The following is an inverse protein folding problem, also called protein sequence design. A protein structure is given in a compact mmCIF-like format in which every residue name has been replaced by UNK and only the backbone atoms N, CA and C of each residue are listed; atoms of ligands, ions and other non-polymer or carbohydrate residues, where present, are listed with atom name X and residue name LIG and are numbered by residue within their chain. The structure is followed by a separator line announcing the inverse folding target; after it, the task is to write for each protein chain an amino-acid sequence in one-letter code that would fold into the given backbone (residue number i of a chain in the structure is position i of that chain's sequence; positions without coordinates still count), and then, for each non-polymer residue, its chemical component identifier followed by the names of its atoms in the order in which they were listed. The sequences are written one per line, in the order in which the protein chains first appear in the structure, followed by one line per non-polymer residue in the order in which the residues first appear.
data_IF_084371069940
#
_entry.id   IF_084371069940
#
_cell.length_a   1.000
_cell.length_b   1.000
_cell.length_c   1.000
_cell.angle_alpha   90.00
_cell.angle_beta   90.00
_cell.angle_gamma   90.00
#
_symmetry.space_group_name_H-M   'P 1'
#
loop_
_entity.id
_entity.type
_entity.pdbx_description
1 polymer ?
#
# COMPACT_ATOMS: atom_id res chain seq x y z
N UNK A 1 4.67 6.00 1.41
CA UNK A 1 4.32 7.47 2.11
C UNK A 1 4.55 8.35 1.55
N UNK A 2 3.94 9.95 2.10
CA UNK A 2 4.73 11.01 1.37
C UNK A 2 4.66 11.91 2.43
N UNK A 3 5.66 13.06 2.33
CA UNK A 3 6.06 14.12 3.13
C UNK A 3 6.14 15.40 2.37
N UNK A 4 5.40 16.61 3.17
CA UNK A 4 5.67 17.63 3.01
C UNK A 4 6.45 18.69 3.52
N UNK A 5 7.52 19.42 3.06
CA UNK A 5 8.67 20.46 3.58
C UNK A 5 8.69 21.39 2.40
N UNK A 6 8.95 22.41 3.09
CA UNK A 6 9.92 24.01 2.59
C UNK A 6 11.15 23.57 2.45
N UNK A 7 11.75 23.03 2.68
CA UNK A 7 13.43 22.40 2.71
C UNK A 7 13.67 22.00 1.02
N UNK A 8 14.60 22.77 0.47
CA UNK A 8 14.87 21.95 -0.54
C UNK A 8 15.37 20.96 -0.49
N UNK A 9 14.86 20.22 -2.04
CA UNK A 9 15.22 18.74 -2.11
C UNK A 9 16.43 18.65 -1.98
N UNK A 10 17.32 19.71 -2.20
CA UNK A 10 18.94 18.98 -2.18
C UNK A 10 19.14 18.54 -0.42
N UNK A 11 18.58 19.49 -0.02
CA UNK A 11 19.30 18.84 1.77
C UNK A 11 18.63 18.09 2.10
N UNK A 12 17.62 17.53 1.51
CA UNK A 12 16.43 16.35 2.44
C UNK A 12 17.10 15.01 1.34
N UNK A 13 17.33 15.03 0.03
CA UNK A 13 18.19 14.19 -0.79
C UNK A 13 19.58 13.78 0.20
N UNK A 14 20.22 14.42 0.67
CA UNK A 14 22.01 14.24 1.39
C UNK A 14 21.67 13.79 2.81
N UNK A 15 20.82 14.60 3.25
CA UNK A 15 20.58 14.35 5.09
C UNK A 15 19.85 13.76 5.53
N UNK A 16 18.84 13.20 4.45
CA UNK A 16 17.06 12.85 4.96
C UNK A 16 16.23 13.92 6.22
N UNK A 17 15.67 13.39 6.46
CA UNK A 17 14.72 14.22 7.91
C UNK A 17 14.97 13.69 8.87
N UNK A 18 15.85 15.11 9.79
CA UNK A 18 16.27 14.40 11.46
C UNK A 18 14.88 14.98 12.07
N UNK A 19 14.63 14.68 12.93
CA UNK A 19 13.74 15.24 14.16
C UNK A 19 14.83 15.53 14.94
N UNK A 20 14.39 16.93 15.33
CA UNK A 20 14.65 17.99 16.09
C UNK A 20 16.08 17.51 17.33
N UNK A 21 17.07 18.02 17.86
CA UNK A 21 17.86 17.54 19.16
C UNK A 21 16.77 17.86 20.08
N UNK A 22 16.88 16.92 21.45
CA UNK A 22 16.32 16.92 22.06
C UNK A 22 16.51 18.60 23.17
N UNK A 23 17.90 18.86 23.03
CA UNK A 23 18.49 20.24 23.77
C UNK A 23 18.19 19.65 25.49
N UNK A 24 17.25 20.58 25.94
CA UNK A 24 16.90 21.05 26.91
C UNK A 24 15.78 20.37 27.57
N UNK A 25 14.50 19.80 26.75
CA UNK A 25 13.28 19.17 26.75
C UNK A 25 13.33 18.02 27.33
N UNK A 26 12.31 17.76 28.40
CA UNK A 26 12.12 16.54 29.49
C UNK A 26 11.91 15.21 28.81
N UNK A 27 12.53 14.25 28.68
CA UNK A 27 12.39 12.93 27.80
C UNK A 27 11.46 12.49 27.26
N UNK A 28 9.90 12.85 29.16
CA UNK A 28 8.42 12.48 28.49
C UNK A 28 8.20 13.64 28.24
N UNK A 29 8.36 14.54 27.35
CA UNK A 29 7.35 15.66 26.50
C UNK A 29 8.60 14.90 25.01
N UNK A 30 9.98 15.14 24.92
CA UNK A 30 10.66 14.68 23.77
C UNK A 30 10.01 13.06 22.96
N UNK A 31 9.96 12.22 24.07
CA UNK A 31 9.42 11.16 23.52
C UNK A 31 7.89 10.53 23.49
N UNK A 32 7.21 12.03 23.88
CA UNK A 32 5.40 11.47 23.91
C UNK A 32 5.07 12.07 22.44
N UNK A 33 4.62 10.83 22.12
CA UNK A 33 3.83 10.30 20.77
C UNK A 33 2.59 10.91 20.45
N UNK A 34 1.98 11.05 21.65
CA UNK A 34 0.40 11.53 21.68
C UNK A 34 0.45 13.33 21.55
N UNK A 35 1.16 13.66 22.69
CA UNK A 35 1.61 15.02 22.80
C UNK A 35 1.82 15.29 21.04
N UNK A 36 2.81 14.72 20.72
CA UNK A 36 3.58 15.31 19.48
C UNK A 36 2.63 15.42 18.15
N UNK A 37 1.40 13.85 18.22
CA UNK A 37 0.54 13.84 17.09
C UNK A 37 -0.45 15.23 17.09
N UNK A 38 -0.91 15.49 18.49
CA UNK A 38 -1.96 16.26 18.61
C UNK A 38 -1.38 18.19 18.66
N UNK A 39 0.35 17.90 18.94
CA UNK A 39 0.46 19.14 18.77
C UNK A 39 1.23 20.18 17.37
N UNK A 40 1.99 18.99 17.31
CA UNK A 40 2.94 19.23 15.82
C UNK A 40 2.39 18.29 15.00
N UNK A 41 2.21 17.40 14.88
CA UNK A 41 2.14 16.58 13.14
C UNK A 41 1.07 16.58 13.03
N UNK A 42 1.11 16.93 11.68
CA UNK A 42 0.79 17.05 10.90
C UNK A 42 1.59 16.72 9.50
N UNK A 43 1.75 15.98 8.57
CA UNK A 43 2.57 16.18 7.42
C UNK A 43 3.69 17.07 6.80
N UNK A 44 3.31 18.70 7.18
CA UNK A 44 3.75 19.82 6.90
C UNK A 44 4.82 19.71 7.81
N UNK A 45 6.16 20.56 7.14
CA UNK A 45 7.06 21.29 8.42
C UNK A 45 6.85 22.53 7.50
N UNK A 46 6.97 23.58 8.57
CA UNK A 46 6.84 24.95 8.46
C UNK A 46 7.48 26.11 9.24
N UNK A 47 8.59 25.08 10.09
CA UNK A 47 9.43 25.84 11.12
C UNK A 47 8.83 25.85 12.59
N UNK A 48 8.13 25.46 12.72
CA UNK A 48 7.84 24.67 14.09
C UNK A 48 8.62 23.83 14.73
N UNK A 49 9.44 23.88 14.72
CA UNK A 49 10.61 23.03 15.50
C UNK A 49 10.46 22.80 17.14
N UNK A 50 9.68 22.13 17.40
CA UNK A 50 8.87 21.56 18.91
C UNK A 50 10.38 20.76 18.71
N UNK A 51 11.42 20.54 19.97
CA UNK A 51 12.00 18.91 20.78
C UNK A 51 11.32 18.00 20.55
N UNK A 52 10.91 17.20 19.65
CA UNK A 52 10.29 16.20 19.54
C UNK A 52 11.30 15.34 18.88
N UNK A 53 10.84 13.59 19.02
CA UNK A 53 12.10 12.70 18.68
C UNK A 53 11.23 12.30 17.48
N UNK A 54 10.42 12.94 17.07
CA UNK A 54 9.27 12.47 15.78
C UNK A 54 9.34 12.85 14.26
N UNK A 55 9.61 12.27 12.87
CA UNK A 55 8.53 13.12 12.12
C UNK A 55 7.39 12.00 11.39
N UNK A 56 6.46 13.10 11.27
CA UNK A 56 5.31 12.69 10.75
C UNK A 56 5.12 12.15 9.02
N UNK A 57 4.61 11.44 8.72
CA UNK A 57 4.51 11.32 6.95
C UNK A 57 3.33 10.93 7.16
N UNK A 58 2.14 10.77 5.68
CA UNK A 58 0.80 9.78 5.32
C UNK A 58 0.98 9.69 4.79
N UNK A 59 0.16 8.68 4.52
CA UNK A 59 -0.38 7.47 3.46
C UNK A 59 -1.13 8.24 2.23
N UNK A 60 -2.45 9.23 2.91
CA UNK A 60 -3.32 9.60 2.27
C UNK A 60 -2.82 10.64 1.45
N UNK A 61 -2.83 9.78 0.28
CA UNK A 61 -2.58 10.76 -1.35
C UNK A 61 -2.69 12.43 -1.71
N UNK A 62 -4.09 12.33 -1.23
CA UNK A 62 -5.17 13.39 -1.75
C UNK A 62 -4.56 14.59 -0.26
N UNK A 63 -3.94 13.82 0.71
CA UNK A 63 -3.90 15.60 1.38
C UNK A 63 -2.69 16.25 1.14
N UNK A 64 -2.64 17.43 1.55
CA UNK A 64 -2.52 18.79 1.33
C UNK A 64 -2.21 19.71 2.36
N UNK A 65 -1.14 20.26 2.82
CA UNK A 65 -0.12 21.26 3.43
C UNK A 65 -2.13 22.71 3.28
N UNK A 66 -2.15 22.97 4.37
CA UNK A 66 -3.06 24.62 4.17
C UNK A 66 -1.69 25.31 5.46
N UNK A 67 -1.26 25.96 4.95
CA UNK A 67 -0.03 26.68 5.38
C UNK A 67 -0.90 28.52 6.33
N UNK A 68 -0.50 28.33 7.74
CA UNK A 68 -1.19 29.66 8.01
C UNK A 68 -0.53 30.74 7.26
N UNK A 69 -1.16 31.85 7.34
CA UNK A 69 -0.97 33.45 6.80
C UNK A 69 0.20 34.05 6.99
N UNK A 70 0.85 33.69 8.40
CA UNK A 70 2.11 33.70 8.86
C UNK A 70 3.41 32.90 7.92
N UNK A 71 2.96 31.74 7.22
CA UNK A 71 3.71 31.13 6.81
C UNK A 71 3.50 30.96 5.02
N UNK A 72 2.41 31.86 4.45
CA UNK A 72 2.22 31.83 3.53
C UNK A 72 1.03 33.20 3.55
N UNK A 73 1.73 34.42 3.42
CA UNK A 73 0.85 36.21 3.81
C UNK A 73 0.09 36.00 2.10
N UNK A 74 -1.01 36.30 2.60
CA UNK A 74 -1.96 36.71 1.37
C UNK A 74 -1.50 37.77 -0.17
N UNK A 75 -1.00 37.29 -0.91
CA UNK A 75 -0.76 38.10 -2.06
C UNK A 75 0.93 37.21 -2.45
N UNK A 76 1.21 36.39 -1.38
CA UNK A 76 1.68 35.72 -2.06
C UNK A 76 2.48 34.34 -1.66
N UNK A 77 3.69 33.68 -2.46
CA UNK A 77 3.72 32.44 -3.05
C UNK A 77 5.02 31.51 -2.22
N UNK A 78 5.12 30.45 -2.42
CA UNK A 78 5.81 29.78 -1.62
C UNK A 78 6.25 28.50 -1.99
N UNK A 79 7.68 28.08 -2.52
CA UNK A 79 7.35 26.23 -3.13
C UNK A 79 7.13 25.90 -2.34
N UNK A 80 7.04 23.91 -1.80
CA UNK A 80 6.71 23.33 -1.28
C UNK A 80 7.33 21.98 -2.14
N UNK A 81 7.63 20.63 -1.92
CA UNK A 81 8.33 20.14 -1.87
C UNK A 81 7.38 18.64 -1.58
N UNK A 82 6.92 17.79 -1.95
CA UNK A 82 6.07 16.73 -1.23
C UNK A 82 6.91 15.40 -2.13
N UNK A 83 7.96 14.68 -0.68
CA UNK A 83 8.37 13.44 -0.87
C UNK A 83 8.03 12.61 -0.67
N UNK A 84 7.94 11.59 -1.52
CA UNK A 84 7.89 9.79 -1.37
C UNK A 84 8.77 9.25 -0.64
N UNK A 85 8.51 8.24 -0.03
CA UNK A 85 9.14 7.61 1.12
C UNK A 85 8.57 6.21 0.82
N UNK A 86 9.29 5.75 1.25
CA UNK A 86 9.58 3.94 1.40
C UNK A 86 10.64 3.40 2.42
N UNK A 87 9.59 3.32 3.66
CA UNK A 87 10.77 3.54 5.04
C UNK A 87 9.78 2.26 5.29
N UNK A 88 10.83 1.26 6.39
CA UNK A 88 10.19 0.40 7.17
C UNK A 88 10.44 0.70 8.52
N UNK A 89 9.43 0.23 9.39
CA UNK A 89 9.61 1.16 11.09
C UNK A 89 9.06 2.12 11.31
N UNK A 90 7.96 2.37 10.35
CA UNK A 90 6.83 3.25 10.98
C UNK A 90 6.00 3.09 12.18
N UNK A 91 5.38 4.11 13.40
CA UNK A 91 4.21 4.23 13.98
C UNK A 91 3.35 4.16 12.95
N UNK A 92 2.52 3.48 13.37
CA UNK A 92 0.82 4.25 13.03
C UNK A 92 0.41 4.66 13.68
N UNK A 93 0.39 5.95 13.81
CA UNK A 93 -0.21 6.60 15.25
C UNK A 93 -2.26 6.90 14.94
N UNK A 94 -2.81 6.29 14.51
CA UNK A 94 -4.39 5.79 15.07
C UNK A 94 -4.46 4.42 15.52
N UNK A 95 -3.88 3.43 14.92
CA UNK A 95 -3.55 1.96 15.75
C UNK A 95 -3.03 2.15 16.95
N UNK A 96 -1.93 2.87 17.02
CA UNK A 96 -0.81 2.71 18.49
C UNK A 96 -2.22 3.64 19.13
N UNK A 97 -2.17 4.89 18.93
CA UNK A 97 -3.06 5.95 20.08
C UNK A 97 -4.58 5.26 19.97
N UNK A 98 -5.15 5.03 19.37
CA UNK A 98 -6.51 4.00 18.96
C UNK A 98 -7.29 5.72 19.31
N UNK A 99 -8.52 5.14 20.50
CA UNK A 99 -9.58 6.49 20.40
C UNK A 99 -8.70 7.71 21.11
N UNK A 100 -7.29 7.82 21.56
CA UNK A 100 -6.71 9.24 21.62
C UNK A 100 -6.54 9.89 20.71
N UNK A 101 -6.51 9.32 19.11
CA UNK A 101 -5.93 10.16 18.07
C UNK A 101 -6.93 10.51 17.25
N UNK A 102 -6.92 11.82 17.69
CA UNK A 102 -8.03 12.98 16.97
C UNK A 102 -8.08 12.77 15.00
N UNK A 103 -6.93 12.47 14.43
CA UNK A 103 -7.10 12.76 13.23
C UNK A 103 -7.13 11.21 12.61
N UNK A 104 -8.10 10.65 12.61
CA UNK A 104 -7.67 9.36 12.06
C UNK A 104 -7.61 9.63 9.61
N UNK A 105 -8.28 10.45 9.88
CA UNK A 105 -7.82 10.93 8.47
C UNK A 105 -7.08 11.25 7.63
N UNK A 106 -5.82 11.76 8.51
CA UNK A 106 -4.74 12.55 8.49
C UNK A 106 -3.87 11.00 7.66
N UNK A 107 -4.14 9.59 8.20
CA UNK A 107 -3.51 8.35 8.01
C UNK A 107 -2.32 8.84 8.25
N UNK A 108 -1.51 8.75 9.31
CA UNK A 108 -0.50 9.36 9.53
C UNK A 108 0.42 8.32 9.94
N UNK A 109 2.11 8.00 9.60
CA UNK A 109 2.89 7.60 10.17
C UNK A 109 3.82 8.12 10.60
N UNK A 110 4.45 7.84 11.83
CA UNK A 110 5.19 8.58 12.44
C UNK A 110 6.50 7.81 13.19
N UNK A 111 7.95 8.73 12.34
CA UNK A 111 9.29 7.84 12.44
C UNK A 111 9.83 8.63 13.63
N UNK A 112 10.30 7.81 14.75
CA UNK A 112 11.47 7.83 15.67
C UNK A 112 12.55 8.60 15.03
N UNK A 113 13.57 9.55 15.55
CA UNK A 113 14.65 10.23 14.94
C UNK A 113 14.82 10.51 13.91
N UNK A 114 14.18 9.80 12.55
CA UNK A 114 14.34 10.83 11.51
C UNK A 114 14.10 9.59 10.09
N UNK A 115 14.37 9.85 9.15
CA UNK A 115 14.09 9.24 7.92
C UNK A 115 15.06 9.10 6.79
N UNK A 116 16.49 8.44 6.64
CA UNK A 116 17.66 8.33 6.36
C UNK A 116 17.38 8.73 4.92
N UNK A 117 18.30 9.37 3.79
CA UNK A 117 18.60 9.42 2.54
C UNK A 117 17.71 8.30 1.89
N UNK A 118 18.24 6.89 1.88
CA UNK A 118 17.97 6.18 1.44
C UNK A 118 16.59 5.57 1.63
N UNK A 119 15.37 5.93 2.09
CA UNK A 119 14.48 5.67 2.01
C UNK A 119 13.18 6.55 1.48
N UNK A 120 13.90 7.92 0.82
CA UNK A 120 13.39 8.81 0.23
C UNK A 120 13.38 8.56 -1.17
N UNK A 121 12.42 7.96 -2.22
CA UNK A 121 12.74 7.75 -3.18
C UNK A 121 12.55 8.98 -4.37
N UNK A 122 12.02 9.98 -4.30
CA UNK A 122 11.65 11.08 -5.33
C UNK A 122 11.08 12.75 -4.19
N UNK A 123 10.98 13.57 -5.15
CA UNK A 123 10.06 14.39 -4.78
C UNK A 123 9.20 15.36 -5.96
N UNK A 124 8.32 16.06 -5.60
CA UNK A 124 7.40 16.96 -6.41
C UNK A 124 7.36 18.45 -5.98
N UNK A 125 7.56 18.95 -6.87
CA UNK A 125 7.82 20.58 -6.64
C UNK A 125 6.15 21.22 -6.89
N UNK A 126 6.10 22.36 -5.65
CA UNK A 126 4.65 22.59 -5.90
C UNK A 126 4.79 24.44 -5.94
N UNK A 127 4.27 24.68 -6.18
CA UNK A 127 4.16 26.60 -6.35
C UNK A 127 2.48 26.60 -5.59
N UNK A 128 2.56 27.06 -3.89
CA UNK A 128 1.68 27.43 -3.35
C UNK A 128 1.39 28.65 -3.24
N UNK A 129 0.55 29.30 -3.83
CA UNK A 129 -0.32 30.67 -3.67
C UNK A 129 -1.42 31.26 -2.47
N UNK A 130 -1.58 32.04 -2.04
CA UNK A 130 -2.49 32.46 -1.02
C UNK A 130 -2.70 33.75 -2.01
N UNK A 131 -3.88 33.97 -3.06
CA UNK A 131 -4.84 34.96 -3.48
C UNK A 131 -4.88 36.12 -2.75
N UNK A 132 -5.09 37.52 -3.10
CA UNK A 132 -5.73 38.64 -2.30
C UNK A 132 -7.32 38.58 -1.97
N UNK A 133 -8.16 37.31 -2.33
CA UNK A 133 -9.50 37.08 -1.86
C UNK A 133 -9.46 36.40 -1.12
N UNK A 134 -10.98 35.54 -1.10
CA UNK A 134 -11.09 34.73 -0.30
C UNK A 134 -9.91 33.45 0.02
N UNK A 135 -9.13 33.46 0.36
CA UNK A 135 -7.58 33.70 0.14
C UNK A 135 -6.90 31.58 0.20
N UNK A 136 -7.94 30.69 0.13
CA UNK A 136 -7.10 29.60 0.68
C UNK A 136 -6.08 29.28 0.19
N UNK A 137 -4.75 28.94 0.17
CA UNK A 137 -3.37 28.49 -0.32
C UNK A 137 -3.96 27.66 -1.70
N UNK A 138 -3.88 27.95 -2.79
CA UNK A 138 -4.27 27.11 -3.87
C UNK A 138 -2.59 26.42 -4.66
N UNK A 139 -2.19 25.11 -5.08
CA UNK A 139 -1.82 24.18 -5.12
C UNK A 139 -1.15 24.15 -6.92
N UNK A 140 -0.51 24.69 -7.25
CA UNK A 140 0.21 24.50 -8.79
C UNK A 140 1.31 23.56 -9.01
N UNK A 141 1.24 22.47 -9.32
CA UNK A 141 2.26 21.20 -9.71
C UNK A 141 3.06 21.44 -10.18
N UNK A 142 4.13 21.50 -10.47
CA UNK A 142 5.63 21.47 -11.75
C UNK A 142 5.43 20.40 -12.24
N UNK A 143 5.15 19.49 -13.48
CA UNK A 143 5.73 18.43 -14.36
C UNK A 143 6.59 17.39 -14.42
N UNK A 144 7.28 17.09 -13.34
CA UNK A 144 8.54 16.81 -12.92
C UNK A 144 8.56 15.57 -11.78
N UNK A 145 9.14 15.03 -11.93
CA UNK A 145 9.50 14.14 -10.84
C UNK A 145 10.98 13.77 -11.12
N UNK A 146 11.81 13.92 -9.43
CA UNK A 146 12.97 14.66 -8.86
C UNK A 146 13.39 13.16 -8.36
N UNK A 147 14.22 12.26 -8.71
CA UNK A 147 14.74 11.08 -8.72
C UNK A 147 15.59 11.20 -7.62
N UNK A 148 15.93 10.96 -6.24
CA UNK A 148 17.26 10.99 -5.62
C UNK A 148 18.12 9.74 -5.41
N UNK A 149 19.32 10.00 -6.24
CA UNK A 149 20.33 8.95 -6.32
C UNK A 149 20.88 8.40 -5.10
N UNK A 150 20.85 8.55 -3.75
CA UNK A 150 20.68 7.68 -3.22
C UNK A 150 19.65 6.67 -2.22
N UNK A 151 18.18 6.62 -3.01
CA UNK A 151 17.45 6.23 -2.57
C UNK A 151 18.11 4.35 -2.85
N UNK A 152 17.59 3.53 -1.50
CA UNK A 152 18.16 2.17 -1.78
C UNK A 152 17.40 1.44 -0.39
N UNK A 153 16.64 1.46 -0.46
CA UNK A 153 15.96 1.03 0.65
C UNK A 153 16.36 -0.24 0.99
N UNK A 154 17.25 -1.14 0.79
CA UNK A 154 17.99 -2.18 1.55
C UNK A 154 19.35 -2.69 0.43
N UNK A 155 19.98 -2.75 1.31
CA UNK A 155 21.42 -3.12 0.78
C UNK A 155 21.73 -4.74 0.26
N UNK A 156 21.01 -5.79 0.59
CA UNK A 156 20.85 -7.12 0.59
C UNK A 156 19.62 -7.79 -0.11
N UNK A 157 18.62 -6.87 -0.52
CA UNK A 157 17.42 -7.29 -0.71
C UNK A 157 16.85 -7.04 -2.23
N UNK A 158 16.52 -7.39 -3.30
CA UNK A 158 15.78 -6.74 -4.37
C UNK A 158 14.53 -6.24 -3.81
N UNK A 159 14.15 -4.53 -3.22
CA UNK A 159 13.49 -4.27 -3.09
C UNK A 159 12.33 -4.11 -4.21
N UNK A 160 11.08 -4.70 -4.62
CA UNK A 160 10.54 -3.97 -5.63
C UNK A 160 8.98 -3.03 -4.88
N UNK A 161 9.40 -1.79 -6.19
CA UNK A 161 8.35 -0.69 -5.47
C UNK A 161 7.11 -1.16 -6.56
N UNK A 162 5.91 -2.06 -5.67
CA UNK A 162 4.82 -2.33 -6.49
C UNK A 162 4.04 -1.23 -7.14
N UNK A 163 4.21 0.04 -6.51
CA UNK A 163 3.37 0.93 -6.86
C UNK A 163 3.82 2.44 -7.05
N UNK A 164 5.24 2.59 -7.98
CA UNK A 164 5.49 3.81 -8.23
C UNK A 164 5.02 5.03 -8.32
N UNK A 165 5.15 6.13 -8.23
CA UNK A 165 5.02 7.35 -8.42
C UNK A 165 5.87 7.75 -9.92
N UNK A 166 4.21 7.15 -11.18
CA UNK A 166 4.39 7.33 -12.57
C UNK A 166 3.31 8.68 -13.02
N UNK A 167 2.90 8.47 -13.17
CA UNK A 167 1.35 9.36 -13.72
C UNK A 167 0.81 10.49 -13.13
N UNK A 168 0.05 11.64 -13.69
CA UNK A 168 -0.49 12.80 -13.44
C UNK A 168 -1.49 12.53 -14.54
N UNK A 169 -2.50 13.56 -13.75
CA UNK A 169 -3.76 14.17 -15.08
C UNK A 169 -3.71 15.06 -15.58
N UNK A 170 -3.83 15.41 -16.29
CA UNK A 170 -3.61 17.09 -17.21
C UNK A 170 -4.98 17.47 -16.60
N UNK A 171 -4.89 19.03 -17.52
CA UNK A 171 -6.37 19.65 -17.27
C UNK A 171 -7.68 19.37 -18.05
N UNK A 172 -6.98 17.91 -19.17
CA UNK A 172 -8.29 17.80 -19.47
C UNK A 172 -8.74 16.42 -18.40
N UNK A 173 -7.79 16.02 -17.73
CA UNK A 173 -8.16 14.77 -16.63
C UNK A 173 -8.20 13.27 -17.66
N UNK A 174 -7.18 13.75 -18.35
CA UNK A 174 -6.10 12.39 -18.74
C UNK A 174 -4.59 12.36 -18.41
N UNK A 175 -4.73 10.38 -18.01
CA UNK A 175 -3.41 9.71 -17.74
C UNK A 175 -2.53 10.37 -18.38
N UNK A 176 -1.20 10.72 -17.53
CA UNK A 176 -0.34 11.24 -18.34
C UNK A 176 1.09 11.12 -17.65
N UNK A 177 2.49 10.50 -18.45
CA UNK A 177 3.42 9.97 -17.61
C UNK A 177 4.49 11.56 -16.75
N UNK A 178 4.84 11.03 -15.98
CA UNK A 178 5.62 12.26 -15.20
C UNK A 178 6.88 12.24 -15.70
N UNK A 179 7.70 13.10 -16.23
CA UNK A 179 9.01 13.58 -16.38
C UNK A 179 9.93 12.87 -15.31
N UNK A 180 10.89 12.34 -15.28
CA UNK A 180 11.56 11.84 -14.75
C UNK A 180 13.25 12.17 -14.39
N UNK A 181 13.66 13.06 -13.46
CA UNK A 181 14.98 13.39 -13.48
C UNK A 181 15.71 12.65 -12.43
N UNK A 182 16.79 12.79 -12.24
CA UNK A 182 17.80 12.19 -11.58
C UNK A 182 18.20 13.21 -11.08
N UNK A 183 18.32 13.18 -9.36
CA UNK A 183 19.12 14.13 -8.36
C UNK A 183 20.39 13.26 -8.49
N UNK A 184 21.95 14.18 -8.67
CA UNK A 184 22.51 13.55 -8.26
C UNK A 184 23.57 14.61 -7.64
N UNK A 185 24.07 14.54 -6.29
CA UNK A 185 24.76 15.46 -5.70
C UNK A 185 25.88 15.65 -6.49
N UNK A 186 26.77 17.51 -6.36
CA UNK A 186 27.73 17.34 -6.84
C UNK A 186 28.94 16.87 -5.74
N UNK A 187 29.03 15.84 -6.02
CA UNK A 187 30.78 15.26 -5.07
C UNK A 187 32.04 16.16 -5.83
N UNK A 188 32.43 16.74 -4.77
CA UNK A 188 33.58 17.69 -4.85
C UNK A 188 34.59 16.67 -5.51
N UNK A 189 35.42 16.92 -6.31
CA UNK A 189 36.51 16.01 -7.07
C UNK A 189 37.69 16.18 -6.18
N UNK A 190 37.11 14.32 -5.11
CA UNK A 190 38.25 13.53 -4.37
C UNK A 190 39.20 13.30 -5.16
N UNK A 191 40.29 13.81 -5.14
CA UNK A 191 41.34 13.44 -6.25
C UNK A 191 41.47 12.28 -5.97
N UNK A 192 41.15 11.48 -6.87
CA UNK A 192 41.76 9.94 -7.85
C UNK A 192 43.09 10.28 -6.99
N UNK A 193 43.17 9.37 -6.27
CA UNK A 193 45.26 9.48 -5.78
C UNK A 193 45.18 8.17 -7.09
N UNK A 194 46.45 8.56 -8.05
CA UNK A 194 46.90 7.52 -9.30
C UNK A 194 47.45 6.84 -8.29
N UNK A 195 46.66 5.21 -8.63
CA UNK A 195 47.56 3.77 -8.44
C UNK A 195 47.13 3.25 -9.26
N UNK A 196 48.33 3.13 -10.22
CA UNK A 196 49.11 2.33 -11.23
C UNK A 196 47.98 1.38 -12.22
N UNK A 197 47.47 1.42 -13.52
CA UNK A 197 46.92 1.01 -14.84
C UNK A 197 47.31 -0.74 -14.21
N UNK A 198 46.08 -1.43 -14.03
CA UNK A 198 45.95 -2.56 -15.41
C UNK A 198 44.72 -3.05 -15.33
N UNK A 199 44.08 -3.09 -16.66
CA UNK A 199 43.04 -3.24 -17.54
C UNK A 199 41.76 -3.84 -17.20
N UNK A 200 40.68 -3.25 -16.37
CA UNK A 200 39.46 -3.42 -17.11
C UNK A 200 38.42 -2.75 -17.07
N UNK A 201 38.06 -1.72 -17.98
CA UNK A 201 37.46 -0.86 -18.03
C UNK A 201 35.76 -1.71 -18.23
N UNK A 202 35.29 -2.60 -17.13
CA UNK A 202 34.06 -1.95 -16.68
C UNK A 202 33.52 -0.92 -16.16
N UNK A 203 32.97 -0.29 -17.40
CA UNK A 203 31.91 1.16 -17.20
C UNK A 203 31.05 0.18 -16.16
N UNK A 204 31.05 0.35 -14.76
CA UNK A 204 30.51 0.12 -13.57
C UNK A 204 29.40 1.17 -13.46
N UNK A 205 28.27 0.85 -14.67
CA UNK A 205 26.66 0.78 -14.65
C UNK A 205 26.61 1.48 -13.43
N UNK A 206 26.09 2.71 -13.06
CA UNK A 206 25.56 3.73 -12.12
C UNK A 206 24.76 2.89 -11.57
N UNK A 207 23.95 1.66 -10.88
CA UNK A 207 23.42 0.69 -10.31
C UNK A 207 21.90 1.82 -11.12
N UNK A 208 21.40 1.44 -11.99
CA UNK A 208 19.74 1.57 -12.01
C UNK A 208 19.07 1.72 -10.74
N UNK A 209 18.74 2.89 -10.14
CA UNK A 209 17.47 2.61 -9.22
C UNK A 209 16.67 1.67 -9.71
N UNK A 210 16.62 0.48 -9.01
CA UNK A 210 15.88 -0.72 -8.64
C UNK A 210 15.16 -0.87 -9.54
N UNK A 211 15.37 -0.88 -11.45
CA UNK A 211 14.49 -0.78 -12.40
C UNK A 211 13.05 -0.37 -12.24
N UNK A 212 12.48 0.55 -12.14
CA UNK A 212 11.12 0.33 -11.82
C UNK A 212 10.64 0.06 -13.60
N UNK A 213 10.62 -1.30 -13.53
CA UNK A 213 9.93 -1.87 -14.97
C UNK A 213 8.87 -2.44 -14.13
N UNK A 214 8.00 -1.82 -15.55
CA UNK A 214 6.61 -1.83 -15.66
C UNK A 214 6.87 -3.22 -15.18
N UNK A 215 6.45 -4.22 -13.90
CA UNK A 215 5.78 -5.13 -13.78
C UNK A 215 4.65 -5.59 -14.09
N UNK A 216 4.00 -6.22 -14.57
CA UNK A 216 2.60 -6.57 -14.76
C UNK A 216 1.69 -6.91 -13.91
N UNK A 217 0.90 -6.37 -13.16
CA UNK A 217 0.92 -6.48 -11.88
C UNK A 217 -0.62 -7.65 -12.56
N UNK A 218 -1.18 -9.08 -11.70
CA UNK A 218 -2.15 -9.67 -12.22
C UNK A 218 -2.96 -9.17 -11.31
N UNK A 219 -3.08 -10.36 -9.77
CA UNK A 219 -4.41 -10.59 -9.02
C UNK A 219 -3.67 -10.30 -7.75
N UNK A 220 -3.61 -9.59 -6.80
CA UNK A 220 -2.96 -9.44 -5.88
C UNK A 220 -3.82 -10.00 -4.36
N UNK A 221 -5.38 -9.82 -4.81
CA UNK A 221 -6.33 -10.39 -3.65
C UNK A 221 -7.39 -10.87 -4.26
N UNK A 222 -8.05 -11.68 -3.25
CA UNK A 222 -9.35 -12.08 -3.80
C UNK A 222 -10.45 -12.45 -2.79
N UNK A 223 -11.30 -12.49 -2.50
CA UNK A 223 -12.39 -13.21 -2.04
C UNK A 223 -13.70 -13.26 -2.71
N UNK A 224 -14.36 -14.29 -2.15
CA UNK A 224 -15.98 -14.98 -2.85
C UNK A 224 -16.87 -14.06 -2.22
N UNK A 225 -17.87 -13.55 -3.44
CA UNK A 225 -18.89 -13.11 -2.79
C UNK A 225 -20.28 -13.85 -2.33
N UNK A 226 -21.05 -12.85 -1.55
CA UNK A 226 -21.98 -13.25 -1.20
C UNK A 226 -22.97 -14.06 -1.81
N UNK A 227 -23.20 -13.39 -3.12
CA UNK A 227 -24.11 -13.56 -4.40
C UNK A 227 -23.51 -14.56 -5.27
N UNK A 228 -23.90 -15.60 -5.81
CA UNK A 228 -23.78 -17.13 -6.02
C UNK A 228 -23.32 -16.65 -7.78
N UNK A 229 -21.83 -17.16 -7.75
CA UNK A 229 -20.96 -17.31 -8.39
C UNK A 229 -19.94 -15.63 -8.76
N UNK A 230 -20.25 -14.81 -7.53
CA UNK A 230 -19.40 -14.10 -7.70
C UNK A 230 -18.32 -13.89 -6.85
N UNK A 231 -17.17 -13.05 -7.58
CA UNK A 231 -15.96 -12.84 -6.70
C UNK A 231 -15.16 -11.58 -6.83
N UNK A 232 -14.83 -10.75 -5.51
CA UNK A 232 -14.08 -9.60 -5.87
C UNK A 232 -12.62 -10.06 -5.85
N UNK A 233 -11.69 -9.52 -7.30
CA UNK A 233 -10.83 -9.49 -7.78
C UNK A 233 -9.89 -8.03 -7.13
N UNK A 234 -8.67 -8.45 -6.48
CA UNK A 234 -8.11 -6.99 -6.35
C UNK A 234 -6.53 -6.96 -7.27
N UNK A 235 -6.41 -5.87 -7.73
CA UNK A 235 -5.11 -5.85 -8.32
C UNK A 235 -5.00 -4.00 -8.24
N UNK A 236 -3.43 -4.11 -7.35
CA UNK A 236 -2.68 -2.84 -7.31
C UNK A 236 -4.03 -2.33 -5.98
N UNK A 237 -4.02 -0.89 -6.17
CA UNK A 237 -5.56 -0.47 -5.43
C UNK A 237 -6.68 0.02 -6.22
N UNK A 238 -6.87 -0.88 -6.92
CA UNK A 238 -8.25 -1.40 -8.09
C UNK A 238 -8.77 -2.62 -7.87
N UNK A 239 -9.77 -2.83 -8.25
CA UNK A 239 -10.88 -3.82 -7.90
C UNK A 239 -11.69 -4.21 -9.03
N UNK A 240 -12.31 -5.50 -9.21
CA UNK A 240 -13.18 -5.45 -10.42
C UNK A 240 -14.12 -6.69 -9.39
N UNK A 241 -15.54 -6.27 -9.81
CA UNK A 241 -16.58 -7.56 -9.29
C UNK A 241 -16.57 -8.72 -10.57
N UNK A 242 -16.84 -9.45 -10.35
CA UNK A 242 -16.80 -10.45 -11.30
C UNK A 242 -17.72 -11.66 -11.60
N UNK A 243 -18.36 -12.01 -12.03
CA UNK A 243 -19.49 -13.12 -12.52
C UNK A 243 -18.12 -14.12 -12.97
N UNK A 244 -17.47 -15.03 -12.26
CA UNK A 244 -16.79 -15.86 -12.86
C UNK A 244 -17.06 -17.26 -13.57
N UNK A 245 -18.55 -17.32 -13.49
CA UNK A 245 -19.29 -18.74 -14.89
C UNK A 245 -18.25 -19.67 -14.70
N UNK A 246 -18.60 -20.43 -13.05
CA UNK A 246 -17.86 -21.34 -12.84
C UNK A 246 -18.70 -22.81 -13.78
N UNK A 247 -17.15 -23.35 -14.11
CA UNK A 247 -17.09 -24.63 -15.63
C UNK A 247 -17.43 -24.28 -16.68
N UNK A 248 -17.09 -22.52 -17.05
CA UNK A 248 -17.28 -22.13 -18.50
C UNK A 248 -16.11 -21.07 -18.04
N UNK A 249 -15.80 -20.42 -19.93
CA UNK A 249 -15.98 -19.07 -19.88
C UNK A 249 -16.63 -17.64 -20.18
N UNK A 250 -17.35 -18.17 -19.95
CA UNK A 250 -18.66 -16.86 -20.28
C UNK A 250 -18.62 -16.10 -19.14
N UNK A 251 -17.03 -15.60 -18.47
CA UNK A 251 -17.17 -14.36 -17.37
C UNK A 251 -17.59 -13.39 -17.56
N UNK A 252 -17.60 -12.51 -16.86
CA UNK A 252 -18.68 -11.20 -16.87
C UNK A 252 -17.90 -9.98 -15.92
N UNK A 253 -17.50 -9.23 -16.41
CA UNK A 253 -17.35 -8.09 -15.27
C UNK A 253 -18.68 -7.20 -15.25
N UNK A 254 -19.13 -7.28 -13.96
CA UNK A 254 -20.26 -6.82 -13.04
C UNK A 254 -20.07 -5.44 -13.06
N UNK A 255 -18.84 -4.99 -12.06
CA UNK A 255 -18.69 -4.09 -11.86
C UNK A 255 -17.39 -3.59 -11.79
N UNK A 256 -16.44 -2.45 -12.57
CA UNK A 256 -15.10 -1.97 -11.92
C UNK A 256 -14.66 -2.24 -13.60
N UNK A 257 -12.88 -2.28 -13.69
CA UNK A 257 -12.27 -1.64 -12.63
C UNK A 257 -12.56 -0.19 -12.31
N UNK A 258 -12.86 -0.36 -10.67
CA UNK A 258 -12.75 0.68 -9.96
C UNK A 258 -11.46 0.88 -8.84
N UNK A 259 -11.32 2.15 -8.39
CA UNK A 259 -10.39 2.78 -6.93
C UNK A 259 -11.14 1.70 -5.83
N UNK A 260 -10.09 0.83 -5.19
CA UNK A 260 -10.85 0.75 -3.73
C UNK A 260 -11.72 1.66 -3.19
N UNK A 261 -11.01 2.79 -2.97
CA UNK A 261 -11.37 3.79 -2.05
C UNK A 261 -12.75 4.57 -2.56
N UNK A 262 -13.06 4.29 -3.98
CA UNK A 262 -13.90 4.75 -4.88
C UNK A 262 -15.04 4.32 -4.82
N UNK A 263 -15.01 2.73 -4.57
CA UNK A 263 -15.98 1.29 -4.61
C UNK A 263 -16.60 1.28 -3.04
N UNK A 264 -15.61 1.45 -1.82
CA UNK A 264 -15.41 1.09 -1.16
C UNK A 264 -15.02 2.53 0.11
N UNK A 265 -16.22 3.29 0.74
CA UNK A 265 -16.00 4.60 1.21
C UNK A 265 -15.00 4.87 2.52
N UNK A 266 -15.54 3.50 3.22
CA UNK A 266 -15.03 3.38 4.23
C UNK A 266 -13.58 2.89 4.40
N UNK A 267 -12.88 2.71 3.53
CA UNK A 267 -11.66 2.62 3.06
C UNK A 267 -10.99 3.23 2.62
N UNK A 268 -11.48 4.55 2.33
CA UNK A 268 -10.83 5.71 1.93
C UNK A 268 -9.93 6.22 3.21
N UNK A 269 -8.82 6.74 2.60
CA UNK A 269 -7.59 7.11 3.48
C UNK A 269 -7.00 6.38 4.23
N UNK A 270 -7.36 4.35 4.12
CA UNK A 270 -6.75 3.84 4.47
C UNK A 270 -5.75 3.04 3.95
N UNK A 271 -4.84 2.27 4.21
CA UNK A 271 -3.97 1.39 3.73
C UNK A 271 -4.15 0.57 2.35
N UNK A 272 -5.79 0.25 2.88
CA UNK A 272 -6.58 -0.69 2.20
C UNK A 272 -6.55 -0.08 0.53
N UNK A 273 -7.52 0.88 1.06
CA UNK A 273 -7.99 2.38 0.05
C UNK A 273 -7.17 3.00 -1.10
N UNK A 274 -5.94 3.35 -0.37
CA UNK A 274 -4.64 4.04 -1.08
C UNK A 274 -3.27 3.17 -1.88
N UNK A 275 -3.33 2.05 -1.11
CA UNK A 275 -2.13 0.78 -1.31
C UNK A 275 -2.43 -0.21 -2.04
N UNK A 276 -3.69 -0.16 -1.51
CA UNK A 276 -4.39 -1.34 -2.28
C UNK A 276 -4.84 -3.20 -0.98
N UNK A 277 -5.30 -3.80 -1.43
CA UNK A 277 -5.35 -4.77 -0.58
C UNK A 277 -4.97 -6.41 -1.29
N UNK A 278 -3.89 -6.48 -0.60
CA UNK A 278 -2.71 -7.88 -0.92
C UNK A 278 -3.10 -9.08 -0.29
N UNK A 279 -4.30 -9.02 0.58
CA UNK A 279 -4.49 -10.68 0.79
C UNK A 279 -6.07 -10.39 1.07
N UNK A 280 -7.43 -11.32 0.97
CA UNK A 280 -8.64 -11.30 1.62
C UNK A 280 -9.03 -12.35 1.70
N UNK A 281 -10.13 -12.77 2.15
CA UNK A 281 -11.25 -14.03 2.15
C UNK A 281 -11.84 -13.88 2.89
N UNK A 282 -13.08 -14.00 2.26
CA UNK A 282 -14.95 -14.24 3.23
C UNK A 282 -15.22 -14.89 4.39
N UNK A 283 -15.97 -14.30 4.95
CA UNK A 283 -16.07 -14.95 6.35
C UNK A 283 -18.25 -15.18 5.81
N UNK A 284 -18.66 -15.40 6.70
CA UNK A 284 -20.54 -15.33 6.72
C UNK A 284 -20.60 -13.82 6.41
N UNK A 285 -22.14 -14.19 5.86
CA UNK A 285 -22.73 -13.25 5.05
C UNK A 285 -21.78 -12.42 4.10
N UNK A 286 -21.91 -10.79 4.56
CA UNK A 286 -21.09 -9.84 3.89
C UNK A 286 -19.99 -9.61 4.36
N UNK A 287 -19.53 -10.11 4.89
CA UNK A 287 -18.26 -9.84 6.01
C UNK A 287 -16.65 -10.12 5.07
N UNK A 288 -15.76 -9.46 5.24
CA UNK A 288 -14.25 -10.69 4.97
C UNK A 288 -13.20 -9.72 5.61
N UNK A 289 -12.57 -10.64 5.91
CA UNK A 289 -11.31 -9.98 6.22
C UNK A 289 -10.48 -9.67 4.88
N UNK A 290 -9.55 -8.17 4.89
CA UNK A 290 -8.48 -7.67 3.95
C UNK A 290 -7.18 -7.48 4.94
N UNK A 291 -6.32 -7.30 3.69
CA UNK A 291 -5.15 -7.41 4.41
C UNK A 291 -4.67 -6.28 3.81
N UNK A 292 -3.58 -5.27 3.84
CA UNK A 292 -2.15 -4.66 3.45
C UNK A 292 -1.32 -4.36 4.17
N UNK A 293 -0.24 -5.40 3.51
CA UNK A 293 0.81 -5.43 4.33
C UNK A 293 1.25 -6.28 5.80
N UNK A 294 1.29 -5.60 7.26
CA UNK A 294 0.62 -6.55 8.01
C UNK A 294 -0.41 -5.84 9.13
N UNK A 295 -1.10 -5.19 8.68
CA UNK A 295 -2.50 -4.56 8.87
C UNK A 295 -3.73 -4.96 8.05
N UNK A 296 -4.20 -5.26 8.98
CA UNK A 296 -5.46 -6.34 8.87
C UNK A 296 -6.93 -5.41 9.23
N UNK A 297 -8.03 -5.73 8.07
CA UNK A 297 -9.30 -5.36 9.00
C UNK A 297 -10.58 -6.23 8.83
N UNK A 298 -11.33 -6.58 9.35
CA UNK A 298 -13.02 -7.16 9.13
C UNK A 298 -13.87 -5.97 7.94
N UNK A 299 -14.14 -6.62 7.68
CA UNK A 299 -15.14 -5.58 6.33
C UNK A 299 -16.61 -6.05 6.86
N UNK A 300 -17.69 -5.21 6.56
CA UNK A 300 -19.01 -5.56 6.04
C UNK A 300 -18.99 -4.66 4.81
N UNK A 301 -18.85 -5.74 3.38
CA UNK A 301 -18.44 -5.01 2.15
C UNK A 301 -19.71 -4.77 1.53
N UNK A 302 -21.08 -4.57 2.63
CA UNK A 302 -22.38 -4.30 1.66
C UNK A 302 -22.68 -4.47 -0.10
N UNK A 303 -22.43 -5.22 -0.29
CA UNK A 303 -22.46 -5.57 -1.95
C UNK A 303 -23.76 -4.86 -2.91
N UNK A 304 -23.32 -3.81 -3.41
CA UNK A 304 -24.09 -3.56 -4.87
C UNK A 304 -24.44 -1.93 -3.86
N UNK A 305 -23.83 -1.54 -2.60
CA UNK A 305 -24.06 -0.59 -2.26
C UNK A 305 -22.85 0.52 -1.63
N UNK A 306 -22.54 1.27 -1.62
CA UNK A 306 -21.93 2.22 -0.64
C UNK A 306 -21.91 2.23 0.66
N UNK A 307 -22.46 1.68 1.30
CA UNK A 307 -22.80 2.00 2.96
C UNK A 307 -21.54 0.90 3.51
N UNK A 308 -20.44 -0.24 2.71
CA UNK A 308 -19.46 -0.77 3.10
C UNK A 308 -19.30 0.43 4.86
N UNK A 309 -18.39 -0.79 5.81
CA UNK A 309 -18.03 -0.32 6.86
C UNK A 309 -16.77 -1.41 7.16
N UNK A 310 -15.98 -0.90 7.98
CA UNK A 310 -14.87 -1.29 9.24
C UNK A 310 -15.62 -1.82 10.21
N UNK A 311 -15.87 -3.06 10.21
CA UNK A 311 -16.37 -3.60 11.60
C UNK A 311 -15.59 -3.92 12.49
N UNK A 312 -14.10 -4.24 12.20
CA UNK A 312 -13.02 -4.73 13.14
C UNK A 312 -11.61 -4.52 12.51
N UNK A 313 -11.16 -3.54 13.12
CA UNK A 313 -9.45 -3.16 12.69
C UNK A 313 -10.10 -1.49 12.33
N UNK A 314 -8.94 -0.78 11.86
CA UNK A 314 -7.52 -1.43 10.74
C UNK A 314 -6.98 -1.66 12.47
N UNK A 315 -5.85 -2.56 12.09
CA UNK A 315 -5.16 -3.34 13.42
C UNK A 315 -3.63 -4.58 12.57
N UNK A 316 -2.65 -4.41 13.66
CA UNK A 316 -1.97 -5.49 13.45
C UNK A 316 -2.34 -6.96 13.11
N UNK A 317 -1.65 -7.37 12.06
CA UNK A 317 -2.67 -9.06 11.58
C UNK A 317 -2.10 -9.86 13.15
N UNK A 318 -0.91 -9.73 14.73
CA UNK A 318 -1.26 -9.80 15.31
C UNK A 318 -1.46 -9.79 16.43
N UNK A 319 -2.61 -8.66 16.37
CA UNK A 319 -3.72 -7.58 17.22
C UNK A 319 -4.75 -8.27 16.77
N UNK A 320 -5.11 -8.51 15.48
CA UNK A 320 -6.27 -9.35 15.27
C UNK A 320 -6.29 -10.85 15.34
N UNK A 321 -5.02 -11.29 15.12
CA UNK A 321 -4.77 -13.02 15.45
C UNK A 321 -3.64 -13.13 15.98
N UNK A 322 -3.54 -13.28 16.95
CA UNK A 322 -2.47 -13.74 18.16
C UNK A 322 -1.31 -14.44 18.37
N UNK A 323 -2.24 -15.42 17.41
CA UNK A 323 -1.28 -16.69 17.15
C UNK A 323 -0.21 -16.50 16.31
N UNK A 324 -0.23 -15.97 14.95
CA UNK A 324 0.94 -15.62 14.45
C UNK A 324 1.86 -14.70 14.55
N UNK A 325 1.58 -14.31 16.12
CA UNK A 325 3.41 -14.09 16.67
C UNK A 325 4.35 -14.82 16.31
N UNK A 326 5.63 -14.45 16.01
CA UNK A 326 6.91 -14.72 16.09
C UNK A 326 6.79 -16.16 14.88
N UNK A 327 5.62 -16.01 14.26
CA UNK A 327 5.69 -17.30 12.68
C UNK A 327 5.87 -16.15 11.80
N UNK A 328 5.91 -16.73 10.41
CA UNK A 328 5.89 -16.16 9.00
C UNK A 328 5.01 -15.54 8.68
N UNK A 329 3.86 -15.37 9.38
CA UNK A 329 2.29 -14.54 9.02
C UNK A 329 2.17 -13.37 9.64
N UNK A 330 3.31 -13.00 11.14
CA UNK A 330 3.24 -11.83 11.43
C UNK A 330 3.48 -10.53 11.08
N UNK A 331 4.30 -10.35 9.22
CA UNK A 331 4.41 -9.46 8.80
C UNK A 331 3.96 -9.18 7.54
N UNK A 332 2.28 -10.34 7.72
CA UNK A 332 1.52 -9.91 6.28
C UNK A 332 1.17 -11.37 5.74
N UNK A 333 0.30 -11.64 4.55
CA UNK A 333 0.01 -12.22 4.18
C UNK A 333 0.09 -12.53 2.64
N UNK A 334 -0.05 -13.74 1.59
CA UNK A 334 0.36 -13.81 -0.22
C UNK A 334 -1.05 -13.93 -0.36
N UNK A 335 -2.03 -14.70 0.11
CA UNK A 335 -3.08 -15.23 -0.53
C UNK A 335 -4.37 -15.98 1.11
N UNK A 336 -5.61 -15.83 0.94
CA UNK A 336 -6.72 -16.28 1.81
C UNK A 336 -7.50 -17.10 0.97
N UNK A 337 -8.01 -18.19 1.39
CA UNK A 337 -9.27 -18.42 1.36
C UNK A 337 -10.42 -19.35 2.04
N UNK A 338 -11.66 -18.90 2.12
CA UNK A 338 -12.13 -19.75 3.06
C UNK A 338 -12.59 -21.29 2.95
N UNK A 339 -12.24 -21.75 3.80
CA UNK A 339 -12.73 -23.44 3.96
C UNK A 339 -14.28 -23.63 4.06
N UNK A 340 -14.37 -24.67 3.24
CA UNK A 340 -15.59 -25.06 3.24
C UNK A 340 -16.32 -25.88 4.88
N UNK A 341 -15.49 -26.11 5.58
CA UNK A 341 -15.66 -26.32 7.34
C UNK A 341 -16.24 -25.04 7.65
N UNK A 342 -16.90 -24.81 8.52
CA UNK A 342 -17.53 -23.34 9.27
C UNK A 342 -16.31 -22.85 10.35
N UNK A 343 -16.09 -21.33 9.89
CA UNK A 343 -15.09 -20.68 10.77
C UNK A 343 -13.68 -20.95 10.06
N UNK A 344 -13.18 -21.62 8.86
CA UNK A 344 -11.99 -22.12 8.83
C UNK A 344 -11.47 -21.52 7.88
N UNK A 345 -10.61 -21.04 7.28
CA UNK A 345 -9.72 -20.37 6.54
C UNK A 345 -8.11 -21.00 6.23
N UNK A 346 -7.47 -20.98 5.26
CA UNK A 346 -6.32 -21.16 4.79
C UNK A 346 -5.96 -19.86 4.00
N UNK A 347 -5.11 -19.44 4.58
CA UNK A 347 -3.93 -18.19 4.70
C UNK A 347 -2.72 -18.75 4.40
N UNK A 348 -1.80 -18.35 2.90
CA UNK A 348 -0.40 -18.39 2.45
C UNK A 348 0.31 -17.39 3.21
N UNK A 349 1.37 -18.04 2.88
CA UNK A 349 2.56 -17.00 3.03
C UNK A 349 4.18 -17.19 2.64
N UNK A 350 4.16 -17.07 1.32
CA UNK A 350 6.13 -17.92 0.63
C UNK A 350 5.57 -19.11 0.73
N UNK A 351 6.18 -20.27 1.16
CA UNK A 351 6.13 -21.73 0.55
C UNK A 351 4.84 -22.25 2.00
N UNK A 352 4.40 -21.56 2.63
CA UNK A 352 3.65 -22.08 3.90
C UNK A 352 2.63 -21.57 4.01
N UNK A 353 1.47 -22.45 4.43
CA UNK A 353 -0.24 -21.79 4.67
C UNK A 353 -0.35 -22.32 6.33
N UNK A 354 -1.47 -21.31 6.68
CA UNK A 354 -1.80 -21.55 7.96
C UNK A 354 -3.46 -22.09 7.95
N UNK A 355 -3.96 -23.15 8.59
CA UNK A 355 -5.07 -22.96 8.67
C UNK A 355 -5.30 -22.58 10.23
N UNK A 356 -6.43 -21.60 10.10
CA UNK A 356 -6.53 -21.13 10.85
C UNK A 356 -8.56 -21.20 11.21
N UNK A 357 -9.09 -21.04 12.38
CA UNK A 357 -10.67 -21.13 13.05
C UNK A 357 -10.82 -19.10 13.17
N UNK A 358 -11.33 -18.74 12.23
CA UNK A 358 -11.81 -17.20 12.45
C UNK A 358 -12.47 -16.59 13.00
N UNK A 359 -13.49 -17.15 14.05
CA UNK A 359 -14.65 -17.13 14.27
C UNK A 359 -14.05 -17.28 16.00
N UNK A 360 -13.62 -18.47 16.49
CA UNK A 360 -12.88 -18.24 17.99
C UNK A 360 -11.38 -17.49 18.06
N UNK A 361 -11.03 -17.65 16.78
CA UNK A 361 -9.18 -16.65 16.51
C UNK A 361 -8.18 -17.95 16.90
N UNK A 362 -8.53 -19.13 16.54
CA UNK A 362 -7.33 -20.29 17.14
C UNK A 362 -6.84 -20.69 15.80
N UNK A 363 -5.44 -20.96 16.14
CA UNK A 363 -4.56 -21.50 14.51
C UNK A 363 -5.00 -23.31 14.74
N UNK A 364 -4.83 -24.08 14.18
CA UNK A 364 -5.56 -25.30 13.48
C UNK A 364 -4.00 -25.72 13.38
N UNK A 365 -3.56 -25.37 12.41
CA UNK A 365 -2.30 -25.98 12.00
C UNK A 365 -1.23 -25.36 11.59
N UNK A 366 -0.12 -25.06 11.18
CA UNK A 366 0.44 -24.29 9.92
C UNK A 366 1.64 -25.46 9.55
N UNK A 367 1.68 -25.33 8.05
CA UNK A 367 2.44 -26.63 7.15
C UNK A 367 2.92 -25.90 5.79
N UNK A 368 3.68 -26.24 5.39
CA UNK A 368 4.29 -25.99 3.89
C UNK A 368 3.31 -26.47 2.69
N UNK A 369 2.74 -25.59 1.48
CA UNK A 369 2.17 -25.63 0.94
C UNK A 369 2.41 -27.56 0.28
N UNK A 370 3.92 -27.58 -0.40
CA UNK A 370 4.16 -28.80 -0.88
C UNK A 370 3.74 -30.22 0.16
N UNK A 371 3.92 -30.15 1.14
CA UNK A 371 3.08 -30.95 2.07
C UNK A 371 1.24 -31.09 2.47
N UNK A 372 0.81 -29.84 2.34
CA UNK A 372 -0.79 -29.63 2.52
C UNK A 372 -1.46 -29.86 1.26
N UNK A 373 -0.86 -29.29 0.11
CA UNK A 373 -1.41 -29.53 -1.37
C UNK A 373 -0.93 -30.20 -2.61
N UNK A 374 -0.77 -31.97 -2.34
CA UNK A 374 -0.19 -32.53 -2.93
C UNK A 374 0.08 -32.21 -4.38
N UNK A 375 -1.32 -31.75 -5.00
CA UNK A 375 -1.65 -31.34 -6.52
C UNK A 375 -1.13 -30.13 -6.76
N UNK A 376 -0.15 -29.49 -5.77
CA UNK A 376 0.42 -28.45 -6.01
C UNK A 376 2.00 -28.35 -6.50
N UNK A 377 2.85 -30.06 -6.33
CA UNK A 377 3.71 -30.08 -6.24
C UNK A 377 3.98 -30.05 -7.76
N UNK A 378 5.77 -29.68 -8.18
CA UNK A 378 5.92 -28.90 -9.54
C UNK A 378 5.04 -28.00 -9.81
N UNK A 379 4.08 -27.48 -9.28
CA UNK A 379 3.52 -26.62 -10.44
C UNK A 379 3.98 -25.21 -9.50
N UNK A 380 4.09 -24.13 -10.49
CA UNK A 380 4.41 -22.49 -9.95
C UNK A 380 3.32 -22.46 -8.95
N UNK A 381 2.50 -23.17 -8.12
CA UNK A 381 2.09 -22.70 -6.49
C UNK A 381 2.63 -23.33 -5.53
N UNK A 382 3.61 -24.22 -5.73
CA UNK A 382 4.27 -24.90 -4.82
C UNK A 382 4.81 -24.32 -3.53
N UNK A 383 5.67 -23.05 -4.07
CA UNK A 383 6.53 -22.04 -2.71
C UNK A 383 5.74 -20.82 -3.01
N UNK A 384 3.88 -20.53 -2.85
CA UNK A 384 3.41 -19.85 -2.57
C UNK A 384 2.38 -19.76 -3.76
N UNK A 385 1.74 -18.47 -3.61
CA UNK A 385 -0.04 -18.39 -3.78
C UNK A 385 0.27 -16.88 -3.68
N UNK A 386 0.27 -15.61 -4.60
CA UNK A 386 -0.77 -14.52 -4.67
C UNK A 386 -1.94 -14.12 -4.56
N UNK A 387 -2.86 -14.76 -5.00
CA UNK A 387 -4.14 -14.54 -4.33
C UNK A 387 -5.05 -16.06 -4.51
N UNK A 388 -6.40 -16.05 -3.77
CA UNK A 388 -7.28 -16.95 -3.94
C UNK A 388 -8.16 -16.84 -3.28
N UNK A 389 -9.50 -17.35 -3.66
CA UNK A 389 -10.99 -17.35 -3.17
C UNK A 389 -11.26 -18.64 -3.02
N UNK A 390 -12.54 -18.83 -2.13
CA UNK A 390 -13.31 -20.39 -2.35
C UNK A 390 -14.67 -19.96 -3.40
N UNK A 391 -14.58 -21.38 -3.97
CA UNK A 391 -15.46 -21.00 -4.97
C UNK A 391 -17.09 -21.57 -4.26
N UNK A 392 -18.27 -20.99 -5.20
CA UNK A 392 -19.45 -21.45 -4.57
C UNK A 392 -19.76 -22.83 -4.81
N UNK A 393 -18.87 -23.56 -5.08
CA UNK A 393 -19.05 -25.47 -5.29
C UNK A 393 -18.03 -25.52 -4.13
N UNK A 394 -19.14 -26.72 -3.33
CA UNK A 394 -18.13 -27.44 -2.22
C UNK A 394 -16.90 -27.52 -2.89
N UNK A 395 -15.92 -27.47 -1.41
CA UNK A 395 -14.52 -27.66 -1.69
C UNK A 395 -13.58 -27.06 -2.87
N UNK A 396 -13.89 -26.54 -3.14
CA UNK A 396 -13.43 -25.69 -4.98
C UNK A 396 -12.70 -24.62 -4.32
N UNK A 397 -11.92 -24.04 -4.97
CA UNK A 397 -11.04 -22.72 -4.23
C UNK A 397 -10.27 -22.60 -5.95
N UNK A 398 -10.12 -21.63 -6.19
CA UNK A 398 -8.92 -20.80 -7.38
C UNK A 398 -8.09 -20.30 -6.62
N UNK A 399 -6.83 -20.47 -6.87
CA UNK A 399 -5.22 -19.78 -6.64
C UNK A 399 -4.59 -18.87 -7.98
N UNK A 400 -4.09 -18.15 -7.59
CA UNK A 400 -3.54 -17.36 -8.63
C UNK A 400 -2.16 -16.89 -8.38
N UNK A 401 -0.94 -17.00 -9.27
CA UNK A 401 0.33 -16.58 -9.30
C UNK A 401 1.01 -15.85 -10.87
N UNK A 402 0.97 -15.05 -10.60
CA UNK A 402 1.28 -14.03 -11.91
C UNK A 402 0.06 -13.77 -13.05
N UNK A 403 0.58 -14.62 -14.12
CA UNK A 403 -0.29 -14.96 -15.41
C UNK A 403 -1.00 -16.22 -14.99
N UNK A 404 -0.92 -17.24 -14.34
CA UNK A 404 -1.35 -18.27 -13.85
C UNK A 404 -2.52 -18.54 -12.84
N UNK A 405 -3.70 -19.64 -13.23
CA UNK A 405 -4.34 -19.85 -12.32
C UNK A 405 -4.75 -21.34 -12.13
N UNK A 406 -4.80 -21.84 -11.17
CA UNK A 406 -5.36 -23.43 -10.56
C UNK A 406 -6.79 -23.25 -10.08
N UNK A 407 -7.34 -23.98 -10.63
CA UNK A 407 -8.99 -24.51 -10.22
C UNK A 407 -8.51 -26.02 -9.19
N UNK A 408 -8.84 -25.67 -7.66
CA UNK A 408 -8.44 -27.05 -7.20
C UNK A 408 -9.31 -27.54 -6.15
N UNK A 409 -10.06 -29.13 -6.22
CA UNK A 409 -9.91 -29.71 -5.27
C UNK A 409 -9.34 -29.69 -4.13
N UNK A 410 -10.01 -29.13 -2.79
CA UNK A 410 -9.00 -29.24 -1.50
C UNK A 410 -9.87 -29.94 -0.81
N UNK A 411 -8.35 -31.17 0.05
CA UNK A 411 -9.14 -32.31 0.49
C UNK A 411 -8.33 -31.98 2.05
N UNK A 412 -9.17 -31.35 3.34
CA UNK A 412 -8.92 -30.98 4.08
C UNK A 412 -7.86 -32.21 4.74
N UNK A 413 -7.20 -32.70 5.53
CA UNK A 413 -6.33 -33.48 6.03
C UNK A 413 -6.11 -35.04 5.66
N UNK A 414 -6.15 -34.92 4.27
CA UNK A 414 -6.20 -36.12 3.46
C UNK A 414 -4.71 -35.21 1.98
N UNK A 415 -4.30 -36.46 1.17
CA UNK A 415 -3.41 -36.09 -0.08
C UNK A 415 -4.38 -36.35 -1.09
N UNK A 416 -5.50 -36.05 -1.26
CA UNK A 416 -6.71 -36.71 -2.13
C UNK A 416 -7.27 -35.25 -3.11
N UNK A 417 -6.36 -34.20 -2.45
CA UNK A 417 -6.44 -32.78 -3.43
C UNK A 417 -6.32 -32.91 -5.19
N UNK A 418 -7.01 -32.30 -6.06
CA UNK A 418 -6.52 -32.50 -7.17
C UNK A 418 -6.73 -31.10 -8.06
N UNK A 419 -6.16 -30.68 -9.09
CA UNK A 419 -6.28 -29.86 -9.71
C UNK A 419 -7.51 -30.13 -10.98
N UNK A 420 -8.46 -29.27 -10.53
CA UNK A 420 -10.08 -29.30 -11.58
C UNK A 420 -9.69 -28.91 -13.00
N UNK A 421 -9.48 -29.54 -13.72
CA UNK A 421 -9.70 -29.87 -14.98
C UNK A 421 -7.47 -30.19 -15.28
N UNK A 422 -7.67 -30.74 -14.54
CA UNK A 422 -5.96 -31.40 -14.38
C UNK A 422 -4.84 -30.44 -14.78
N UNK A 423 -4.59 -29.35 -14.97
CA UNK A 423 -3.53 -28.35 -14.84
C UNK A 423 -3.74 -26.92 -14.66
N UNK A 424 -2.90 -26.26 -14.27
CA UNK A 424 -2.40 -25.01 -14.21
C UNK A 424 -2.88 -24.32 -15.70
N UNK A 425 -3.70 -23.36 -15.82
CA UNK A 425 -3.97 -22.32 -16.70
C UNK A 425 -3.90 -20.79 -17.02
N UNK A 426 -3.69 -20.06 -17.87
CA UNK A 426 -3.14 -18.85 -17.85
C UNK A 426 -4.37 -17.98 -17.51
N UNK A 427 -4.50 -17.34 -16.94
CA UNK A 427 -5.81 -16.30 -16.96
C UNK A 427 -6.83 -16.08 -17.96
N UNK A 428 -6.08 -14.85 -19.17
CA UNK A 428 -6.60 -14.00 -20.01
C UNK A 428 -7.32 -15.42 -20.53
N UNK A 429 -7.06 -16.32 -21.03
CA UNK A 429 -7.40 -17.83 -21.90
C UNK A 429 -8.47 -18.53 -21.44
N UNK A 430 -8.75 -18.39 -19.82
CA UNK A 430 -10.23 -18.57 -19.36
C UNK A 430 -10.89 -17.78 -18.53
N UNK A 431 -10.51 -16.68 -18.25
CA UNK A 431 -11.26 -15.73 -18.12
C UNK A 431 -10.98 -14.56 -19.19
N UNK A 432 -11.81 -14.62 -19.90
CA UNK A 432 -11.73 -13.44 -21.23
C UNK A 432 -12.34 -12.45 -20.60
N UNK A 433 -12.88 -12.12 -19.96
CA UNK A 433 -13.86 -10.57 -19.57
C UNK A 433 -12.46 -9.90 -19.20
N UNK A 434 -11.48 -10.60 -18.47
CA UNK A 434 -10.10 -10.06 -17.88
C UNK A 434 -9.36 -9.62 -18.64
N UNK A 435 -9.18 -10.12 -19.85
CA UNK A 435 -8.64 -9.62 -20.78
C UNK A 435 -8.17 -7.80 -21.53
N UNK A 436 -9.04 -7.23 -21.15
CA UNK A 436 -9.11 -5.36 -21.38
C UNK A 436 -8.85 -5.12 -20.00
N UNK A 437 -8.57 -5.85 -19.05
CA UNK A 437 -7.93 -5.25 -17.57
C UNK A 437 -6.80 -5.68 -17.26
N UNK A 438 -6.17 -6.63 -16.97
CA UNK A 438 -5.00 -7.20 -17.15
C UNK A 438 -4.08 -7.65 -18.50
N UNK A 439 -2.65 -7.12 -17.99
CA UNK A 439 -2.21 -7.01 -16.80
C UNK A 439 -1.82 -5.36 -16.30
N UNK A 440 -2.03 -5.21 -15.36
CA UNK A 440 -1.98 -3.99 -14.78
C UNK A 440 -0.82 -3.40 -14.83
N UNK A 441 -0.37 -1.99 -15.27
CA UNK A 441 1.03 -1.48 -14.69
C UNK A 441 0.60 -1.01 -13.01
N UNK A 442 2.00 -1.40 -12.52
CA UNK A 442 2.32 -1.09 -11.43
C UNK A 442 2.13 0.44 -11.04
N UNK A 443 2.43 1.49 -12.56
CA UNK A 443 2.27 3.09 -11.98
C UNK A 443 1.44 4.05 -11.28
N UNK A 444 1.63 4.45 -10.60
CA UNK A 444 0.75 5.13 -9.65
C UNK A 444 0.13 6.44 -10.29
N UNK A 445 -0.84 6.92 -9.83
CA UNK A 445 -0.76 8.74 -10.17
C UNK A 445 -0.77 9.29 -8.77
N UNK A 446 0.38 10.92 -8.66
CA UNK A 446 0.73 11.85 -7.92
C UNK A 446 -0.46 12.30 -6.79
N UNK A 447 -1.94 12.24 -7.13
CA UNK A 447 -2.45 13.21 -6.34
C UNK A 447 -4.10 12.55 -7.29
N UNK A 448 -4.68 12.51 -5.78
CA UNK A 448 -6.11 12.13 -6.48
C UNK A 448 -7.08 13.25 -5.48
N UNK A 449 -7.80 14.08 -6.58
CA UNK A 449 -9.18 14.06 -6.19
C UNK A 449 -10.00 13.70 -5.39
N UNK A 450 -11.03 13.19 -4.76
CA UNK A 450 -11.52 12.59 -4.12
C UNK A 450 -12.78 13.52 -4.72
N UNK A 451 -13.68 12.74 -6.13
CA UNK A 451 -14.45 13.19 -6.61
C UNK A 451 -15.73 12.80 -5.23
N UNK A 452 -16.17 13.88 -5.04
CA UNK A 452 -18.10 13.93 -4.51
C UNK A 452 -17.91 13.23 -3.07
N UNK A 453 -16.41 13.62 -1.68
CA UNK A 453 -16.91 13.73 -0.98
C UNK A 453 -16.95 15.58 -0.51
N UNK A 454 -18.04 15.78 -0.22
CA UNK A 454 -18.11 17.26 0.15
C UNK A 454 -17.37 17.80 1.39
N UNK A 455 -16.24 17.84 1.41
CA UNK A 455 -15.67 18.89 2.52
C UNK A 455 -16.53 19.47 3.16
N UNK A 456 -16.98 18.34 4.29
CA UNK A 456 -17.38 19.04 5.31
C UNK A 456 -16.28 19.91 6.03
N UNK A 457 -16.93 21.09 5.76
CA UNK A 457 -16.19 22.47 5.81
C UNK A 457 -16.00 22.27 7.88
N UNK A 458 -15.49 21.98 8.22
CA UNK A 458 -15.12 22.34 9.53
C UNK A 458 -14.23 23.75 9.37
N UNK A 459 -14.88 24.80 9.35
CA UNK A 459 -14.80 26.11 9.61
C UNK A 459 -13.96 26.34 11.21
N UNK A 460 -13.05 27.29 11.50
CA UNK A 460 -12.47 27.15 13.37
C UNK A 460 -13.69 27.43 13.59
N UNK A 461 -13.21 26.17 14.65
CA UNK A 461 -13.80 26.33 16.20
C UNK A 461 -12.90 27.29 17.16
N UNK A 462 -13.87 28.50 17.42
CA UNK A 462 -13.81 29.65 18.27
C UNK A 462 -13.70 29.19 19.58
N UNK A 463 -12.78 28.93 20.21
CA UNK A 463 -12.91 29.04 21.08
C UNK A 463 -13.11 27.93 22.09
#
# INVERSE_FOLDING_TARGET
MYRWSRKPYQEIFTNGFQAPDQGNADNNIYHDLDGFVHSVGVPVDPNRAVPRAFISTTINNAWRPNPSTDVLPIGSQIQLYRYEIFAPGGIWSAVTLKGRYQNPNLAEITFVAGIAPQYICSVQMYTATRPRGDGFPTMTREIKLIMNSHFLPHMDLHFTIYTPLTYYKDDNGMRRELPKETYTPHESKVHKREVSSSQDNEEVGLHSYGAVEATPIYINAAFRASANNEAYLFMNNEYVLINYARGSTNDYIINGPLYICDGYPSLARTPFGEHGIDCAFDTDKTQAYIFSANLCALIDYAPRTTDDKIVSGPMTITDMFPFFKDTVFERGLDAAFRAHSSNEAYLFRGGHYALINYSSKKLIHIETIRHGFHSLIGTVFENGVEAAFASHATKEAYLFKGEYYANIYYAPGTTDDYLIGGRVKPILSNWPSLSSILPRDNGRLDLRSHKDHTDEDYGPVEL
#
